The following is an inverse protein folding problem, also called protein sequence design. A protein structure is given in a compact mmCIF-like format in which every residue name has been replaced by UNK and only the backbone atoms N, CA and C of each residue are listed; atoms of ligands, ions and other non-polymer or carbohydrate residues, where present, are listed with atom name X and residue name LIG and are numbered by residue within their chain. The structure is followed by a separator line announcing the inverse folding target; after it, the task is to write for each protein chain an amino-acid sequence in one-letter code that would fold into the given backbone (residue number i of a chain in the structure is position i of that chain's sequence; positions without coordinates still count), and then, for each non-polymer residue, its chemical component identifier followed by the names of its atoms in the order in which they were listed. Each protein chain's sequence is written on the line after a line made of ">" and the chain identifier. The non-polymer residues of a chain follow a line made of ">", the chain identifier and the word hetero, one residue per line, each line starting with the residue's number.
data_IF_650708736294
#
_entry.id   IF_650708736294
#
_cell.length_a   1.000
_cell.length_b   1.000
_cell.length_c   1.000
_cell.angle_alpha   90.00
_cell.angle_beta   90.00
_cell.angle_gamma   90.00
#
_symmetry.space_group_name_H-M   'P 1'
#
loop_
_entity.id
_entity.type
_entity.pdbx_description
1 polymer ?
#
# COMPACT_ATOMS: atom_id res chain seq x y z
N UNK A 1 -41.87 2.93 -6.25
CA UNK A 1 -40.99 2.12 -6.47
C UNK A 1 -39.99 2.50 -7.85
N UNK A 2 -38.90 2.96 -7.39
CA UNK A 2 -38.20 3.67 -8.40
C UNK A 2 -36.74 2.58 -8.90
N UNK A 3 -37.10 1.49 -10.02
CA UNK A 3 -35.78 0.87 -10.48
C UNK A 3 -34.65 1.70 -10.59
N UNK A 4 -33.56 2.00 -9.38
CA UNK A 4 -32.61 2.35 -9.39
C UNK A 4 -31.76 1.27 -10.77
N UNK A 5 -31.82 2.04 -11.88
CA UNK A 5 -30.71 1.21 -13.13
C UNK A 5 -29.33 1.08 -12.54
N UNK A 6 -28.94 -0.17 -12.88
CA UNK A 6 -27.64 -0.69 -11.92
C UNK A 6 -26.28 -0.30 -12.79
N UNK A 7 -25.78 0.77 -12.59
CA UNK A 7 -24.81 1.79 -13.46
C UNK A 7 -23.61 0.20 -13.39
N UNK A 8 -23.35 -0.24 -14.53
CA UNK A 8 -22.29 -0.95 -14.98
C UNK A 8 -21.14 -0.65 -14.35
N UNK A 9 -20.59 -0.73 -13.14
CA UNK A 9 -19.16 -0.50 -12.38
C UNK A 9 -19.30 -0.19 -10.67
N UNK A 10 -20.66 -0.10 -10.18
CA UNK A 10 -21.27 -0.02 -9.52
C UNK A 10 -21.47 -1.15 -8.46
N UNK A 11 -20.57 -1.13 -7.37
CA UNK A 11 -21.41 -2.30 -6.54
C UNK A 11 -21.83 -1.98 -4.92
N UNK A 12 -23.42 -2.58 -5.15
CA UNK A 12 -24.23 -1.65 -4.08
C UNK A 12 -24.09 -2.60 -3.23
N UNK A 13 -23.94 -1.60 -1.52
CA UNK A 13 -23.88 -2.73 -0.22
C UNK A 13 -24.80 -2.03 0.55
N UNK A 14 -26.14 -2.92 0.42
CA UNK A 14 -27.32 -2.58 2.09
C UNK A 14 -27.01 -2.91 3.01
N UNK A 15 -27.11 -2.36 4.27
CA UNK A 15 -26.79 -2.51 5.47
C UNK A 15 -27.77 -2.07 5.90
N UNK A 16 -29.13 -3.02 6.87
CA UNK A 16 -30.05 -2.53 7.30
C UNK A 16 -29.66 -2.60 8.47
N UNK A 17 -30.15 -1.42 9.34
CA UNK A 17 -29.80 -1.42 10.95
C UNK A 17 -30.84 -1.43 11.69
N UNK A 18 -31.20 -2.64 11.90
CA UNK A 18 -32.63 -3.05 12.94
C UNK A 18 -32.98 -1.93 13.78
N UNK A 19 -34.63 -1.72 13.33
CA UNK A 19 -35.50 -1.04 14.40
C UNK A 19 -35.29 -1.48 15.59
N UNK A 20 -34.34 -1.96 16.11
CA UNK A 20 -34.47 -2.18 17.71
C UNK A 20 -34.50 -0.67 18.47
N UNK A 21 -34.97 0.40 19.19
CA UNK A 21 -35.15 2.12 19.06
C UNK A 21 -33.21 2.43 19.54
N UNK A 22 -32.67 2.77 18.88
CA UNK A 22 -31.39 3.59 18.88
C UNK A 22 -31.22 4.81 19.52
N UNK A 23 -32.91 5.06 19.95
CA UNK A 23 -33.06 6.12 20.42
C UNK A 23 -33.18 6.05 22.02
N UNK A 24 -32.88 5.00 22.58
CA UNK A 24 -32.31 4.71 23.68
C UNK A 24 -32.08 3.76 24.12
N UNK A 25 -30.79 2.97 23.17
CA UNK A 25 -29.98 2.23 23.58
C UNK A 25 -28.55 3.28 23.67
N UNK A 26 -27.84 3.20 25.25
CA UNK A 26 -26.93 4.13 25.54
C UNK A 26 -25.12 3.24 24.81
N UNK A 27 -25.49 1.99 23.87
CA UNK A 27 -24.35 1.29 23.74
C UNK A 27 -23.64 2.14 22.14
N UNK A 28 -23.07 2.24 22.40
CA UNK A 28 -22.03 2.28 20.62
C UNK A 28 -22.45 1.10 19.61
N UNK A 29 -22.86 1.08 19.08
CA UNK A 29 -23.20 -0.29 18.14
C UNK A 29 -22.02 -0.10 16.57
N UNK A 30 -21.57 -1.29 16.42
CA UNK A 30 -20.45 -1.12 15.72
C UNK A 30 -20.97 -2.13 15.06
N UNK A 31 -20.75 -1.56 13.64
CA UNK A 31 -21.78 -3.40 12.43
C UNK A 31 -20.40 -2.76 11.35
N UNK A 32 -19.95 -3.77 10.79
CA UNK A 32 -19.11 -4.30 9.71
C UNK A 32 -19.84 -5.22 8.18
N UNK A 33 -19.06 -4.91 7.22
CA UNK A 33 -19.30 -5.14 5.58
C UNK A 33 -18.00 -5.41 5.43
N UNK A 34 -17.97 -7.01 4.55
CA UNK A 34 -16.52 -7.23 3.59
C UNK A 34 -17.08 -6.84 2.09
N UNK A 35 -16.47 -6.56 1.32
CA UNK A 35 -16.80 -7.03 -0.16
C UNK A 35 -15.66 -7.39 -0.85
N UNK A 36 -15.65 -8.83 -1.71
CA UNK A 36 -14.64 -8.39 -2.60
C UNK A 36 -14.37 -7.67 -4.10
N UNK A 37 -13.36 -7.33 -4.02
CA UNK A 37 -13.35 -6.51 -4.99
C UNK A 37 -12.37 -6.99 -6.22
N UNK A 38 -13.34 -7.12 -7.73
CA UNK A 38 -13.00 -7.82 -8.72
C UNK A 38 -12.16 -6.57 -10.00
N UNK A 39 -11.84 -5.30 -9.72
CA UNK A 39 -11.12 -4.72 -11.10
C UNK A 39 -10.42 -3.74 -9.50
N UNK A 40 -9.35 -3.24 -9.98
CA UNK A 40 -8.91 -1.87 -9.06
C UNK A 40 -9.62 -0.77 -9.29
N UNK A 41 -10.16 -0.56 -9.99
CA UNK A 41 -11.06 0.74 -10.77
C UNK A 41 -12.70 0.03 -10.25
N UNK A 42 -13.27 0.43 -8.94
CA UNK A 42 -14.44 0.00 -8.57
C UNK A 42 -15.18 1.47 -7.84
N UNK A 43 -16.38 1.35 -7.95
CA UNK A 43 -17.15 2.28 -7.14
C UNK A 43 -18.21 1.08 -6.05
N UNK A 44 -17.81 1.75 -4.61
CA UNK A 44 -18.37 0.72 -3.62
C UNK A 44 -19.83 1.92 -3.00
N UNK A 45 -20.86 1.53 -3.07
CA UNK A 45 -22.21 2.29 -2.50
C UNK A 45 -22.85 1.24 -1.37
N UNK A 46 -22.18 1.62 -0.43
CA UNK A 46 -22.82 1.38 1.15
C UNK A 46 -24.31 2.63 1.49
N UNK A 47 -25.46 1.54 1.32
CA UNK A 47 -26.48 2.43 1.50
C UNK A 47 -27.07 1.78 3.37
N UNK A 48 -26.84 2.45 4.25
CA UNK A 48 -27.53 2.00 5.77
C UNK A 48 -29.01 2.87 5.61
N UNK A 49 -29.66 1.78 6.36
CA UNK A 49 -30.95 2.38 6.60
C UNK A 49 -31.44 2.38 7.96
N UNK A 50 -32.55 3.39 8.51
CA UNK A 50 -32.66 3.51 9.93
C UNK A 50 -32.47 4.58 10.43
N UNK A 51 -33.23 5.00 11.20
CA UNK A 51 -32.83 6.01 12.49
C UNK A 51 -32.30 5.86 13.64
N UNK A 52 -30.47 6.46 12.08
CA UNK A 52 -29.41 6.72 13.85
C UNK A 52 -28.71 7.50 13.36
N UNK A 53 -27.62 8.08 14.26
CA UNK A 53 -26.37 9.13 13.45
C UNK A 53 -24.76 7.80 13.62
N UNK A 54 -24.27 8.35 12.76
CA UNK A 54 -22.79 7.62 12.15
C UNK A 54 -21.66 8.67 12.91
N UNK A 55 -21.12 8.09 14.11
CA UNK A 55 -19.88 9.15 14.51
C UNK A 55 -19.04 9.04 13.93
N UNK A 56 -18.89 8.19 12.48
CA UNK A 56 -17.40 7.72 12.02
C UNK A 56 -17.53 6.16 11.23
N UNK A 57 -16.41 5.95 10.58
CA UNK A 57 -16.33 4.41 9.92
C UNK A 57 -15.21 4.02 9.56
N UNK A 58 -14.82 2.93 9.33
CA UNK A 58 -13.19 2.59 9.57
C UNK A 58 -13.74 1.92 8.27
N UNK A 59 -12.57 2.23 7.15
CA UNK A 59 -12.47 1.07 5.73
C UNK A 59 -10.77 0.65 5.88
N UNK A 60 -11.10 -0.49 5.60
CA UNK A 60 -9.80 -1.35 5.68
C UNK A 60 -9.90 -1.82 4.50
N UNK A 61 -8.73 -2.01 3.56
CA UNK A 61 -8.41 -2.55 2.25
C UNK A 61 -7.05 -3.97 2.40
N UNK A 62 -7.66 -5.26 2.14
CA UNK A 62 -6.61 -5.94 2.60
C UNK A 62 -6.73 -7.07 1.00
N UNK A 63 -5.11 -7.20 0.93
CA UNK A 63 -5.53 -7.95 -0.91
C UNK A 63 -4.24 -9.21 -0.14
N UNK A 64 -4.38 -10.15 -0.72
CA UNK A 64 -2.92 -11.57 -0.38
C UNK A 64 -1.47 -11.25 -0.56
N UNK A 65 -0.87 -11.72 0.17
CA UNK A 65 0.98 -12.08 -0.48
C UNK A 65 0.93 -12.82 -1.95
N UNK A 66 1.58 -13.02 -2.60
CA UNK A 66 1.84 -13.30 -3.86
C UNK A 66 3.63 -13.47 -4.04
N UNK A 67 3.90 -14.89 -4.55
CA UNK A 67 5.14 -14.98 -4.89
C UNK A 67 5.21 -15.65 -6.50
N UNK A 68 5.90 -15.13 -7.45
CA UNK A 68 6.36 -16.12 -8.29
C UNK A 68 7.79 -16.10 -8.72
N UNK A 69 8.50 -16.95 -8.38
CA UNK A 69 9.94 -16.99 -8.43
C UNK A 69 10.51 -15.96 -7.54
N UNK A 70 11.13 -15.36 -8.59
CA UNK A 70 12.12 -14.21 -8.34
C UNK A 70 11.29 -13.05 -7.62
N UNK A 71 9.56 -12.75 -8.34
CA UNK A 71 8.94 -11.98 -7.98
C UNK A 71 7.98 -12.06 -6.55
N UNK A 72 8.06 -11.05 -5.93
CA UNK A 72 7.47 -10.62 -4.59
C UNK A 72 5.99 -9.67 -4.90
N UNK A 73 5.10 -9.56 -4.29
CA UNK A 73 4.01 -9.12 -4.40
C UNK A 73 3.62 -9.00 -2.84
N UNK A 74 3.78 -7.81 -2.03
CA UNK A 74 3.81 -7.90 -0.39
C UNK A 74 2.09 -8.01 0.26
N UNK A 75 1.56 -8.59 0.92
CA UNK A 75 0.02 -8.47 1.54
C UNK A 75 0.05 -6.93 1.62
N UNK A 76 -1.31 -6.81 1.39
CA UNK A 76 -1.83 -5.46 1.60
C UNK A 76 -2.84 -5.42 3.27
N UNK A 77 -2.85 -4.76 3.97
CA UNK A 77 -3.49 -4.73 4.85
C UNK A 77 -3.97 -3.20 5.97
N UNK A 78 -4.03 -2.32 5.54
CA UNK A 78 -4.66 -0.90 5.22
C UNK A 78 -5.55 -0.49 6.35
N UNK A 79 -5.65 0.10 7.40
CA UNK A 79 -7.23 0.32 7.67
C UNK A 79 -7.30 2.13 8.11
N UNK A 80 -8.07 2.86 7.61
CA UNK A 80 -8.02 4.22 8.30
C UNK A 80 -9.64 4.34 8.74
N UNK A 81 -9.65 5.11 10.08
CA UNK A 81 -10.60 5.43 10.60
C UNK A 81 -10.91 6.89 9.94
N UNK A 82 -12.12 6.79 9.85
CA UNK A 82 -12.84 7.59 9.51
C UNK A 82 -13.56 8.61 10.43
N UNK A 83 -13.17 10.21 11.49
CA UNK A 83 -14.42 10.46 12.24
C UNK A 83 -13.50 11.62 12.76
N UNK A 84 -14.68 12.60 13.42
CA UNK A 84 -14.18 13.82 13.59
C UNK A 84 -14.84 14.64 15.24
N UNK A 85 -14.26 14.79 16.51
CA UNK A 85 -14.82 15.11 16.99
C UNK A 85 -16.09 16.08 17.35
N UNK A 86 -17.20 16.06 17.73
CA UNK A 86 -18.09 16.13 18.09
C UNK A 86 -19.28 16.43 16.55
N UNK A 87 -18.87 15.77 15.23
CA UNK A 87 -19.43 15.74 13.97
C UNK A 87 -20.08 14.40 13.78
N UNK A 88 -20.63 14.40 13.00
CA UNK A 88 -21.56 12.87 12.15
C UNK A 88 -20.80 12.82 10.79
N UNK A 89 -21.21 11.71 10.13
CA UNK A 89 -20.85 11.49 9.05
C UNK A 89 -22.12 11.82 7.99
N UNK A 90 -22.06 12.96 6.71
CA UNK A 90 -23.61 13.60 6.17
C UNK A 90 -23.93 12.45 5.65
N UNK A 91 -25.42 12.33 5.63
CA UNK A 91 -26.43 11.94 4.61
C UNK A 91 -25.65 11.01 3.06
N UNK A 92 -24.76 12.09 2.69
CA UNK A 92 -24.21 11.53 1.61
C UNK A 92 -22.70 11.49 1.76
N UNK A 93 -21.88 10.84 1.76
CA UNK A 93 -20.25 10.82 1.88
C UNK A 93 -19.54 10.23 0.98
N UNK A 94 -19.08 11.25 0.30
CA UNK A 94 -17.56 10.45 -0.74
C UNK A 94 -16.21 10.17 -0.35
N UNK A 95 -15.84 9.32 -0.51
CA UNK A 95 -14.26 8.98 -0.14
C UNK A 95 -13.90 8.07 -1.29
N UNK A 96 -12.60 9.15 -2.20
CA UNK A 96 -11.83 8.60 -3.26
C UNK A 96 -10.69 7.71 -2.05
N UNK A 97 -10.51 6.85 -2.93
CA UNK A 97 -8.95 5.67 -2.09
C UNK A 97 -8.35 5.51 -3.53
N UNK A 98 -7.53 6.33 -3.31
CA UNK A 98 -6.45 6.00 -4.41
C UNK A 98 -5.12 5.05 -4.08
N UNK A 99 -5.21 3.71 -5.17
CA UNK A 99 -3.85 3.25 -4.42
C UNK A 99 -2.91 3.33 -5.85
N UNK A 100 -1.88 3.51 -5.18
CA UNK A 100 -0.24 3.70 -5.88
C UNK A 100 0.60 1.84 -5.86
N UNK A 101 1.36 2.02 -7.10
CA UNK A 101 1.86 0.68 -7.14
C UNK A 101 3.23 1.27 -7.24
N UNK A 102 4.17 0.58 -5.89
CA UNK A 102 5.62 0.67 -5.24
C UNK A 102 6.07 -0.21 -5.72
N UNK A 103 7.30 -0.30 -6.91
CA UNK A 103 8.00 -1.33 -7.03
C UNK A 103 9.75 -1.24 -7.12
N UNK A 104 10.17 -1.93 -5.90
CA UNK A 104 11.36 -1.93 -5.93
C UNK A 104 12.38 -3.17 -6.43
N UNK A 105 12.70 -2.57 -7.51
CA UNK A 105 13.82 -3.78 -8.27
C UNK A 105 15.51 -3.76 -7.60
N UNK A 106 15.68 -4.84 -7.51
CA UNK A 106 16.97 -5.07 -7.18
C UNK A 106 17.85 -5.64 -8.11
N UNK A 107 19.18 -4.75 -8.65
CA UNK A 107 19.76 -5.44 -10.09
C UNK A 107 21.10 -6.81 -9.11
N UNK A 108 21.17 -7.87 -9.43
CA UNK A 108 21.67 -8.91 -9.44
C UNK A 108 23.43 -8.31 -9.56
N UNK A 109 24.58 -8.77 -8.47
CA UNK A 109 25.96 -8.56 -8.41
C UNK A 109 26.46 -8.82 -9.87
N UNK A 110 26.10 -10.51 -10.38
CA UNK A 110 26.90 -11.62 -11.28
C UNK A 110 25.98 -11.15 -12.91
N UNK A 111 26.59 -11.10 -13.94
CA UNK A 111 25.99 -10.79 -15.22
C UNK A 111 25.58 -12.34 -15.75
N UNK A 112 24.05 -12.70 -15.39
CA UNK A 112 23.65 -13.44 -15.87
C UNK A 112 22.86 -14.08 -14.92
N UNK A 113 22.47 -13.57 -13.71
CA UNK A 113 21.80 -13.64 -12.91
C UNK A 113 20.14 -12.54 -13.25
N UNK A 114 19.04 -13.13 -12.31
CA UNK A 114 17.95 -12.07 -13.50
C UNK A 114 17.56 -11.27 -11.75
N UNK A 115 17.59 -9.98 -11.97
CA UNK A 115 16.72 -9.04 -11.56
C UNK A 115 15.84 -9.31 -10.53
N UNK A 116 15.64 -9.06 -9.32
CA UNK A 116 14.65 -9.29 -8.27
C UNK A 116 13.41 -8.31 -8.18
N UNK A 117 12.24 -8.47 -7.91
CA UNK A 117 11.31 -7.63 -8.05
C UNK A 117 10.44 -7.82 -6.64
N UNK A 118 10.30 -6.53 -5.56
CA UNK A 118 9.45 -6.33 -4.85
C UNK A 118 8.16 -5.34 -4.92
N UNK A 119 7.28 -5.30 -4.99
CA UNK A 119 5.85 -4.68 -5.24
C UNK A 119 5.02 -4.82 -4.30
N UNK A 120 4.78 -3.14 -3.58
CA UNK A 120 4.11 -3.16 -2.43
C UNK A 120 3.00 -2.15 -3.04
N UNK A 121 1.27 -1.83 -2.64
CA UNK A 121 0.33 -1.07 -2.49
C UNK A 121 0.54 0.22 -1.37
N UNK A 122 0.67 1.19 -1.86
CA UNK A 122 0.14 2.16 -1.17
C UNK A 122 -0.93 2.73 -1.23
N UNK A 123 -1.54 3.54 0.00
CA UNK A 123 -3.18 3.86 -0.56
C UNK A 123 -2.64 5.46 -0.11
N UNK A 124 -3.34 6.12 -0.82
CA UNK A 124 -3.85 7.75 -0.76
C UNK A 124 -5.16 7.66 -0.11
N UNK A 125 -5.64 8.75 0.48
CA UNK A 125 -7.42 8.98 0.62
C UNK A 125 -7.46 10.36 0.52
N UNK A 126 -8.60 10.59 -0.46
CA UNK A 126 -8.40 11.86 -0.95
C UNK A 126 -9.54 12.70 0.11
N UNK A 127 -8.77 14.49 -0.62
CA UNK A 127 -9.92 14.88 0.65
C UNK A 127 -11.35 14.78 1.32
N UNK A 128 -11.52 14.13 2.50
CA UNK A 128 -12.77 13.95 3.05
C UNK A 128 -13.48 14.70 3.77
N UNK A 129 -14.08 15.37 3.91
CA UNK A 129 -15.13 16.41 4.71
C UNK A 129 -16.07 15.39 4.96
N UNK A 130 -16.24 14.93 6.19
CA UNK A 130 -17.18 14.24 7.11
C UNK A 130 -18.05 15.54 7.68
N UNK A 131 -18.21 16.16 6.96
CA UNK A 131 -18.91 18.15 7.27
C UNK A 131 -20.70 17.29 7.28
N UNK A 132 -21.07 18.09 8.58
CA UNK A 132 -23.03 17.74 8.04
C UNK A 132 -23.40 18.90 8.06
N UNK A 133 -24.68 18.74 7.19
CA UNK A 133 -25.28 19.44 5.99
C UNK A 133 -26.30 20.17 6.48
N UNK A 134 -26.90 19.29 8.04
CA UNK A 134 -27.96 19.94 8.93
C UNK A 134 -27.75 19.72 10.47
N UNK A 135 -26.97 20.58 11.21
CA UNK A 135 -26.99 20.76 12.51
C UNK A 135 -28.52 20.98 13.23
N UNK A 136 -29.13 20.71 14.30
CA UNK A 136 -30.03 21.01 14.80
C UNK A 136 -29.50 22.01 15.83
N UNK A 137 -30.11 22.96 16.57
CA UNK A 137 -29.67 23.62 17.92
C UNK A 137 -31.20 23.58 18.05
N UNK A 138 -31.50 23.14 19.68
CA UNK A 138 -32.29 22.53 20.20
C UNK A 138 -32.19 22.88 22.03
N UNK A 139 -32.75 24.00 22.42
CA UNK A 139 -31.99 24.74 23.96
C UNK A 139 -30.53 24.47 24.36
N UNK A 140 -29.93 25.15 23.45
CA UNK A 140 -28.40 25.45 23.71
C UNK A 140 -27.14 23.83 23.15
N UNK A 141 -28.54 22.90 23.00
CA UNK A 141 -27.52 21.55 22.77
C UNK A 141 -27.67 20.98 21.01
N UNK A 142 -26.46 20.87 20.43
CA UNK A 142 -26.12 20.66 18.98
C UNK A 142 -27.00 19.01 18.85
N UNK A 143 -27.97 19.05 18.47
CA UNK A 143 -28.35 18.23 17.97
C UNK A 143 -28.27 17.68 16.43
N UNK A 144 -26.95 16.42 16.49
CA UNK A 144 -27.19 15.80 15.16
C UNK A 144 -28.39 15.05 14.28
N UNK A 145 -28.74 15.28 13.00
CA UNK A 145 -29.94 15.08 12.95
C UNK A 145 -30.18 13.39 12.39
N UNK A 146 -31.03 12.75 12.81
CA UNK A 146 -31.50 11.32 12.53
C UNK A 146 -31.64 11.12 10.94
N UNK A 147 -30.29 10.72 10.48
CA UNK A 147 -31.35 10.55 9.06
C UNK A 147 -31.32 8.96 9.12
N UNK A 148 -32.93 8.84 8.44
CA UNK A 148 -33.24 7.40 7.84
C UNK A 148 -32.47 6.57 7.31
N UNK A 149 -31.44 7.56 6.02
CA UNK A 149 -30.99 6.67 4.87
C UNK A 149 -29.41 7.69 5.09
N UNK A 150 -28.16 6.91 5.08
CA UNK A 150 -26.91 7.29 4.85
C UNK A 150 -26.38 6.49 3.73
N UNK A 151 -26.31 7.02 2.86
CA UNK A 151 -24.92 6.66 1.87
C UNK A 151 -23.72 6.87 1.98
N UNK A 152 -22.91 5.85 1.55
CA UNK A 152 -21.47 6.01 1.70
C UNK A 152 -20.93 5.52 0.22
N UNK A 153 -20.38 6.40 -0.37
CA UNK A 153 -19.53 6.06 -1.99
C UNK A 153 -18.03 5.72 -1.56
N UNK A 154 -17.67 5.19 -2.00
CA UNK A 154 -16.09 4.56 -1.81
C UNK A 154 -16.09 4.49 -3.31
N UNK A 155 -14.68 5.57 -3.74
CA UNK A 155 -14.05 5.38 -5.49
C UNK A 155 -12.87 4.87 -4.92
N UNK A 156 -12.68 3.45 -5.80
CA UNK A 156 -11.45 2.95 -5.71
C UNK A 156 -11.04 3.42 -6.84
N UNK A 157 -9.27 3.80 -7.08
CA UNK A 157 -8.82 4.09 -8.29
C UNK A 157 -7.29 3.84 -8.48
N UNK A 158 -5.93 3.19 -9.25
CA UNK A 158 -5.19 3.85 -9.63
C UNK A 158 -4.28 4.29 -10.06
N UNK A 159 -3.34 4.73 -9.03
CA UNK A 159 -2.81 5.64 -10.53
C UNK A 159 -2.18 5.44 -11.78
N UNK A 160 -1.96 5.84 -12.93
CA UNK A 160 -1.28 5.89 -13.72
C UNK A 160 -0.06 5.86 -13.71
N UNK A 161 0.95 5.89 -12.92
CA UNK A 161 1.91 5.45 -12.89
C UNK A 161 2.72 4.90 -11.59
N UNK A 162 3.52 4.15 -11.71
CA UNK A 162 3.91 3.35 -10.32
C UNK A 162 5.38 4.21 -9.58
N UNK A 163 5.87 4.23 -8.89
CA UNK A 163 7.07 4.57 -7.91
C UNK A 163 7.79 3.39 -8.46
N UNK A 164 8.93 4.00 -8.82
CA UNK A 164 10.09 2.33 -9.24
C UNK A 164 11.31 2.96 -8.45
N UNK A 165 12.04 1.93 -7.27
CA UNK A 165 12.90 2.01 -7.00
C UNK A 165 13.96 1.35 -7.25
N UNK A 166 15.23 1.49 -7.66
CA UNK A 166 16.26 0.88 -8.69
C UNK A 166 17.48 0.92 -7.57
N UNK A 167 17.50 0.00 -6.66
CA UNK A 167 18.50 -0.47 -6.18
C UNK A 167 19.93 -1.11 -6.78
N UNK A 168 20.66 -0.61 -7.40
CA UNK A 168 22.04 -1.03 -7.40
C UNK A 168 23.16 -1.90 -6.23
N UNK A 169 23.44 -2.60 -6.42
CA UNK A 169 24.45 -3.52 -5.31
C UNK A 169 25.66 -2.44 -4.96
N UNK A 170 25.58 -1.79 -3.56
CA UNK A 170 26.92 -1.11 -3.34
C UNK A 170 28.41 -1.97 -3.32
N UNK A 171 28.30 -2.17 -4.29
CA UNK A 171 30.05 -1.90 -4.93
C UNK A 171 31.05 -1.00 -3.84
N UNK A 172 31.62 -1.61 -2.87
CA UNK A 172 32.35 -0.43 -2.08
C UNK A 172 33.65 -0.61 -3.28
N UNK A 173 34.00 0.77 -4.03
CA UNK A 173 34.90 0.51 -5.00
C UNK A 173 36.22 0.53 -4.65
N UNK A 174 36.39 0.57 -3.10
CA UNK A 174 37.58 0.69 -2.69
C UNK A 174 37.63 -1.14 -2.41
N UNK A 175 37.02 -2.02 -2.39
CA UNK A 175 37.49 -3.23 -2.16
C UNK A 175 37.89 -4.19 -3.59
N UNK A 176 36.65 -3.36 -4.74
CA UNK A 176 36.89 -4.11 -5.70
C UNK A 176 38.47 -3.73 -6.64
N UNK A 177 38.86 -2.37 -6.22
CA UNK A 177 40.01 -1.76 -6.09
C UNK A 177 41.66 -2.75 -5.35
N UNK A 178 40.96 -2.84 -4.49
CA UNK A 178 42.06 -3.48 -3.40
C UNK A 178 42.50 -4.79 -3.46
N UNK A 179 41.39 -5.98 -4.11
CA UNK A 179 41.36 -7.04 -4.75
C UNK A 179 42.20 -6.93 -6.23
N UNK A 180 41.62 -6.46 -7.03
CA UNK A 180 42.36 -5.60 -8.64
C UNK A 180 43.64 -5.29 -8.07
N UNK A 181 44.19 -4.43 -6.88
CA UNK A 181 46.07 -4.25 -6.86
C UNK A 181 46.26 -5.73 -6.34
N UNK A 182 45.78 -6.51 -5.05
CA UNK A 182 46.34 -7.47 -4.34
C UNK A 182 46.65 -8.69 -5.58
N UNK A 183 45.69 -8.76 -6.58
CA UNK A 183 45.82 -9.73 -7.77
C UNK A 183 47.06 -9.53 -8.64
N UNK A 184 47.40 -8.27 -8.80
CA UNK A 184 48.74 -7.53 -9.97
C UNK A 184 49.72 -7.18 -9.43
N UNK A 185 49.78 -7.07 -7.78
CA UNK A 185 51.08 -7.08 -6.46
C UNK A 185 51.66 -8.74 -6.63
N UNK A 186 50.30 -9.47 -7.03
CA UNK A 186 50.69 -11.32 -6.65
C UNK A 186 51.23 -11.82 -8.17
N UNK A 187 50.44 -11.67 -9.32
CA UNK A 187 50.91 -11.90 -10.34
C UNK A 187 52.67 -10.95 -10.65
N UNK A 188 53.35 -9.74 -10.06
CA UNK A 188 54.64 -9.16 -10.40
C UNK A 188 55.02 -10.03 -9.77
N UNK A 189 54.93 -10.57 -8.56
CA UNK A 189 55.53 -11.33 -7.41
C UNK A 189 55.83 -12.77 -7.96
N UNK A 190 55.36 -13.34 -8.67
CA UNK A 190 55.48 -14.14 -9.07
C UNK A 190 56.32 -14.43 -10.29
N UNK A 191 56.08 -14.06 -11.14
CA UNK A 191 56.88 -13.45 -12.48
C UNK A 191 58.30 -12.74 -12.02
N UNK A 192 58.61 -12.37 -10.64
CA UNK A 192 59.82 -12.06 -10.04
C UNK A 192 60.50 -12.94 -9.66
N UNK A 193 59.57 -14.04 -9.16
CA UNK A 193 59.93 -15.20 -8.52
C UNK A 193 60.71 -16.69 -9.20
N UNK A 194 59.84 -16.14 -10.58
CA UNK A 194 60.19 -17.25 -11.82
C UNK A 194 61.68 -16.47 -12.20
N UNK A 195 61.80 -15.57 -12.23
CA UNK A 195 62.83 -14.69 -12.99
C UNK A 195 64.03 -14.89 -12.26
N UNK A 196 63.59 -15.21 -11.19
CA UNK A 196 64.97 -15.35 -9.99
C UNK A 196 65.40 -16.45 -10.23
N UNK A 197 65.00 -17.22 -10.23
CA UNK A 197 64.54 -18.69 -10.27
C UNK A 197 65.93 -19.40 -11.54
N UNK A 198 65.03 -18.55 -12.42
CA UNK A 198 66.03 -18.92 -14.08
C UNK A 198 67.08 -18.27 -13.61
N UNK A 199 67.42 -17.58 -13.24
CA UNK A 199 68.50 -16.68 -13.09
C UNK A 199 69.70 -17.45 -12.00
N UNK A 200 69.18 -17.57 -11.17
CA UNK A 200 70.43 -18.71 -9.99
C UNK A 200 70.50 -20.07 -10.94
N UNK A 201 69.74 -20.40 -11.66
CA UNK A 201 69.34 -21.82 -12.47
C UNK A 201 70.58 -22.05 -13.47
N UNK A 202 70.55 -21.21 -14.26
CA UNK A 202 71.48 -20.09 -14.98
C UNK A 202 73.17 -19.86 -14.87
N UNK A 203 72.72 -18.92 -13.86
CA UNK A 203 74.31 -19.04 -13.28
C UNK A 203 75.33 -20.12 -13.21
N UNK A 204 77.00 -19.99 -13.62
CA UNK A 204 77.74 -21.15 -13.34
C UNK A 204 78.21 -20.43 -11.90
N UNK A 205 78.06 -22.12 -11.25
CA UNK A 205 78.81 -22.34 -10.24
C UNK A 205 80.31 -22.30 -10.37
N UNK A 206 80.64 -21.07 -10.78
CA UNK A 206 82.34 -20.96 -10.97
C UNK A 206 82.80 -20.81 -9.61
N UNK A 207 83.65 -22.13 -9.67
CA UNK A 207 84.75 -22.09 -7.85
C UNK A 207 85.43 -22.10 -8.49
#
# INVERSE_FOLDING_TARGET
>A
MANIAQNPGVKYLHMPIAEGNCILQPDNITRSVSVVLTAHRVNVQLNITGPYFVGGFRLCLRGPHHIDGVNTVHKLDVCQFFWTPNQTVSRFATLSVVLIKVVNQTKPLKVGDESRYDGRWTLTFGDSSLSDDMIYEQDGYYLRYASQRTTLTFTFNEQPFFLQNNQYPIIRIAELAFHTLLFCTLVIELFAIAYLIIKLGCTPITH
#
